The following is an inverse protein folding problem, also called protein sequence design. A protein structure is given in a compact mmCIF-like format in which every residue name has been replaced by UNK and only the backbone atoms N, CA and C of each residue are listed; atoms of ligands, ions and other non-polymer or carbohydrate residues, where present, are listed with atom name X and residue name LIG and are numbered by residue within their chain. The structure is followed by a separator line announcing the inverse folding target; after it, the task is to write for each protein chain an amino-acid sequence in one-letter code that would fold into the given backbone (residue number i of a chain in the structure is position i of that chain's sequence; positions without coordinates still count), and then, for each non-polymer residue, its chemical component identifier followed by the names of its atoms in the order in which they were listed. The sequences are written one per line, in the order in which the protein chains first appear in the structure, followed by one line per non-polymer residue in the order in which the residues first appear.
data_IF_582186842921
#
_entry.id   IF_582186842921
#
_cell.length_a   1.000
_cell.length_b   1.000
_cell.length_c   1.000
_cell.angle_alpha   90.00
_cell.angle_beta   90.00
_cell.angle_gamma   90.00
#
_symmetry.space_group_name_H-M   'P 1'
#
loop_
_entity.id
_entity.type
_entity.pdbx_description
1 polymer ?
#
# COMPACT_ATOMS: atom_id res chain seq x y z
N UNK A 1 -12.73 17.73 11.32
CA UNK A 1 -11.93 17.10 9.99
C UNK A 1 -11.29 16.39 10.43
N UNK A 2 -10.78 15.60 9.54
CA UNK A 2 -10.65 14.40 9.19
C UNK A 2 -8.98 14.55 10.33
N UNK A 3 -8.63 13.53 11.15
CA UNK A 3 -7.42 14.40 11.78
C UNK A 3 -6.24 13.00 10.96
N UNK A 4 -6.96 12.87 9.89
CA UNK A 4 -5.89 11.97 9.09
C UNK A 4 -4.64 12.65 8.57
N UNK A 5 -4.73 13.66 8.35
CA UNK A 5 -3.76 14.42 7.87
C UNK A 5 -2.75 15.22 8.93
N UNK A 6 -3.38 15.10 10.18
CA UNK A 6 -2.91 16.09 11.07
C UNK A 6 -2.08 15.02 11.88
N UNK A 7 -1.79 13.75 11.61
CA UNK A 7 -1.79 12.57 12.96
C UNK A 7 -0.50 12.02 11.76
N UNK A 8 -0.73 11.33 10.34
CA UNK A 8 -0.15 11.04 9.80
C UNK A 8 1.15 11.58 9.45
N UNK A 9 2.19 10.89 9.06
CA UNK A 9 3.82 11.29 8.56
C UNK A 9 3.62 11.17 7.29
N UNK A 10 4.58 11.89 6.69
CA UNK A 10 5.07 11.40 5.24
C UNK A 10 5.83 10.20 4.97
N UNK A 11 5.84 9.57 4.01
CA UNK A 11 6.15 8.35 4.03
C UNK A 11 7.90 8.38 4.67
N UNK A 12 8.65 9.74 4.22
CA UNK A 12 9.77 10.13 4.20
C UNK A 12 10.09 9.52 5.65
N UNK A 13 8.91 10.21 6.80
CA UNK A 13 9.75 10.03 7.77
C UNK A 13 10.12 8.94 8.46
N UNK A 14 9.38 7.90 7.88
CA UNK A 14 9.82 6.31 7.76
C UNK A 14 11.18 5.70 7.41
N UNK A 15 11.13 6.31 6.55
CA UNK A 15 12.67 6.06 5.08
C UNK A 15 12.51 6.90 4.26
N UNK A 16 13.86 7.28 3.99
CA UNK A 16 14.13 8.53 3.25
C UNK A 16 15.58 7.88 2.49
N UNK A 17 14.84 7.42 1.12
CA UNK A 17 16.13 7.02 -0.58
C UNK A 17 15.51 7.76 -1.61
N UNK A 18 16.63 7.76 -2.37
CA UNK A 18 15.94 8.17 -3.72
C UNK A 18 14.83 8.12 -4.54
N UNK A 19 14.69 6.16 -4.12
CA UNK A 19 14.16 5.64 -4.92
C UNK A 19 12.50 6.31 -4.08
N UNK A 20 12.38 6.48 -2.80
CA UNK A 20 11.01 6.61 -1.95
C UNK A 20 10.54 7.84 -2.26
N UNK A 21 11.67 8.75 -2.44
CA UNK A 21 11.27 10.05 -2.78
C UNK A 21 10.92 10.28 -4.25
N UNK A 22 11.31 9.79 -5.27
CA UNK A 22 10.33 9.12 -6.40
C UNK A 22 9.08 8.97 -6.55
N UNK A 23 9.14 7.82 -5.96
CA UNK A 23 7.46 7.51 -5.77
C UNK A 23 6.99 8.12 -4.57
N UNK A 24 7.33 8.71 -3.59
CA UNK A 24 6.47 9.76 -2.85
C UNK A 24 5.79 11.02 -3.89
N UNK A 25 6.91 11.67 -5.04
CA UNK A 25 6.80 12.25 -5.65
C UNK A 25 5.65 12.04 -6.67
N UNK A 26 5.31 10.81 -7.35
CA UNK A 26 4.48 9.84 -8.12
C UNK A 26 3.18 9.92 -7.50
N UNK A 27 3.52 9.64 -5.94
CA UNK A 27 1.67 8.91 -5.83
C UNK A 27 1.48 9.99 -4.20
N UNK A 28 2.17 10.80 -4.01
CA UNK A 28 2.13 11.24 -3.26
C UNK A 28 3.09 11.30 -1.54
N UNK A 29 3.10 12.15 -0.56
CA UNK A 29 3.84 11.77 0.29
C UNK A 29 3.20 10.58 1.24
N UNK A 30 1.78 10.77 0.92
CA UNK A 30 1.30 10.13 2.17
C UNK A 30 -0.61 9.42 0.90
N UNK A 31 0.59 8.80 -0.17
CA UNK A 31 0.02 7.89 -1.25
C UNK A 31 -1.38 9.07 -1.52
N UNK A 32 -1.61 10.35 -1.28
CA UNK A 32 -2.79 10.89 -1.65
C UNK A 32 -3.45 9.99 -2.83
N UNK A 33 -2.36 10.11 -4.10
CA UNK A 33 -3.07 10.24 -5.00
C UNK A 33 -3.57 8.73 -5.37
N UNK A 34 -3.42 7.71 -4.79
CA UNK A 34 -3.78 6.44 -5.00
C UNK A 34 -5.03 6.07 -3.95
N UNK A 35 -6.05 5.12 -4.87
CA UNK A 35 -6.97 4.91 -4.03
C UNK A 35 -6.68 4.09 -2.63
N UNK A 36 -8.32 4.08 -2.06
CA UNK A 36 -7.61 2.83 -0.67
C UNK A 36 -7.56 1.85 -1.23
N UNK A 37 -8.48 0.75 -2.10
CA UNK A 37 -8.11 -0.22 -2.26
C UNK A 37 -6.23 -0.18 -3.24
N UNK A 38 -6.24 0.49 -4.24
CA UNK A 38 -4.69 0.85 -4.56
C UNK A 38 -3.69 0.62 -2.90
N UNK A 39 -4.10 1.41 -2.43
CA UNK A 39 -3.07 1.28 -0.90
C UNK A 39 -2.94 -0.03 -0.23
N UNK A 40 -4.15 -0.84 -0.06
CA UNK A 40 -4.25 -1.71 0.00
C UNK A 40 -3.32 -3.25 -0.95
N UNK A 41 -3.78 -2.72 -1.91
CA UNK A 41 -2.91 -3.47 -2.80
C UNK A 41 -1.75 -3.69 -2.73
N UNK A 42 -0.92 -2.46 -2.74
CA UNK A 42 0.09 -2.21 -2.79
C UNK A 42 0.48 -2.56 -1.43
N UNK A 43 0.41 -2.39 -0.33
CA UNK A 43 0.82 -3.40 1.01
C UNK A 43 1.00 -4.89 0.98
N UNK A 44 -0.25 -5.10 0.18
CA UNK A 44 -0.40 -6.43 0.55
C UNK A 44 1.22 -7.19 -0.70
N UNK A 45 0.94 -6.53 -2.05
CA UNK A 45 2.79 -6.44 -2.88
C UNK A 45 3.93 -6.85 -1.85
N UNK A 46 3.99 -5.58 -0.97
CA UNK A 46 5.27 -4.87 -0.50
C UNK A 46 5.28 -5.95 0.67
N UNK A 47 4.49 -5.90 1.62
CA UNK A 47 4.30 -7.47 2.50
C UNK A 47 4.85 -8.67 1.82
N UNK A 48 4.35 -8.72 0.96
CA UNK A 48 4.92 -10.27 0.38
C UNK A 48 6.16 -10.89 -0.30
N UNK A 49 6.48 -9.56 -0.62
CA UNK A 49 8.01 -9.59 -1.14
C UNK A 49 9.07 -9.35 0.25
N UNK A 50 8.68 -8.38 1.05
CA UNK A 50 9.22 -8.64 2.20
C UNK A 50 9.70 -10.00 3.06
N UNK A 51 7.90 -10.45 3.27
CA UNK A 51 7.87 -11.83 4.08
C UNK A 51 8.25 -13.13 3.09
N UNK A 52 8.58 -13.40 1.71
CA UNK A 52 9.15 -14.24 1.19
C UNK A 52 11.04 -13.65 1.11
N UNK A 53 11.46 -12.55 1.51
CA UNK A 53 12.80 -12.42 1.33
C UNK A 53 12.96 -13.20 2.91
N UNK A 54 12.88 -12.36 3.74
CA UNK A 54 12.71 -12.85 5.42
C UNK A 54 13.12 -14.16 5.14
N UNK A 55 12.38 -15.46 4.84
CA UNK A 55 12.39 -16.65 4.55
C UNK A 55 13.32 -17.62 3.20
N UNK A 56 14.03 -16.71 2.70
CA UNK A 56 15.25 -17.32 1.89
C UNK A 56 16.65 -17.67 2.46
N UNK A 57 17.20 -18.53 2.19
CA UNK A 57 18.15 -19.42 2.88
C UNK A 57 18.84 -18.80 2.34
N UNK A 58 20.10 -18.99 2.97
CA UNK A 58 21.75 -17.68 2.53
C UNK A 58 22.19 -18.21 0.76
N UNK A 59 21.67 -19.11 0.22
CA UNK A 59 22.28 -19.46 -1.05
C UNK A 59 21.06 -19.29 -2.09
N UNK A 60 20.30 -18.97 -1.60
CA UNK A 60 19.19 -18.76 -2.49
C UNK A 60 18.96 -17.16 -3.43
N UNK A 61 18.57 -17.29 -4.28
CA UNK A 61 18.26 -15.74 -4.85
C UNK A 61 17.04 -15.12 -4.59
N UNK A 62 16.57 -13.99 -4.41
CA UNK A 62 15.50 -13.39 -4.40
C UNK A 62 14.61 -12.37 -5.38
N UNK A 63 13.58 -12.47 -5.64
CA UNK A 63 12.79 -12.47 -6.22
C UNK A 63 12.73 -10.60 -6.55
N UNK A 64 12.96 -9.69 -7.82
CA UNK A 64 12.63 -8.64 -7.99
C UNK A 64 11.30 -8.52 -7.19
N UNK A 65 10.53 -7.37 -7.11
CA UNK A 65 9.17 -6.88 -6.82
C UNK A 65 8.04 -7.43 -7.50
N UNK A 66 8.76 -7.18 -8.89
CA UNK A 66 7.76 -7.26 -9.69
C UNK A 66 7.95 -9.04 -10.31
N UNK A 67 9.09 -9.43 -10.33
CA UNK A 67 8.61 -11.07 -10.23
C UNK A 67 7.90 -11.47 -9.43
N UNK A 68 8.19 -10.97 -7.59
CA UNK A 68 7.61 -11.68 -7.31
C UNK A 68 6.18 -11.40 -7.22
N UNK A 69 5.28 -10.04 -8.01
CA UNK A 69 4.09 -10.06 -8.02
C UNK A 69 3.16 -11.18 -8.67
N UNK A 70 4.31 -11.17 -9.55
CA UNK A 70 3.97 -12.18 -11.37
C UNK A 70 3.94 -13.28 -10.21
N UNK A 71 4.61 -14.07 -9.23
CA UNK A 71 4.79 -15.68 -9.09
C UNK A 71 4.15 -15.82 -7.84
N UNK A 72 3.74 -14.82 -7.20
CA UNK A 72 3.33 -15.04 -5.89
C UNK A 72 2.45 -14.41 -5.62
N UNK A 73 1.71 -12.72 -6.09
CA UNK A 73 0.70 -12.37 -5.53
C UNK A 73 -0.62 -12.84 -6.59
N UNK A 74 -1.59 -13.46 -6.31
CA UNK A 74 -2.51 -13.73 -6.94
C UNK A 74 -3.85 -12.91 -7.23
N UNK A 75 -3.58 -11.75 -6.79
CA UNK A 75 -4.37 -10.29 -6.76
C UNK A 75 -3.90 -9.71 -7.84
N UNK A 76 -5.06 -9.16 -8.69
CA UNK A 76 -4.91 -8.60 -9.76
C UNK A 76 -5.02 -7.03 -9.79
N UNK A 77 -3.42 -6.52 -9.54
CA UNK A 77 -3.69 -5.12 -9.19
C UNK A 77 -4.16 -4.48 -10.19
N UNK A 78 -3.86 -2.67 -10.15
CA UNK A 78 -4.21 -1.79 -10.99
C UNK A 78 -3.03 -1.63 -11.52
N UNK A 79 -2.99 -0.64 -12.69
CA UNK A 79 -1.73 -0.18 -13.47
C UNK A 79 -0.76 0.78 -12.72
N UNK A 80 -1.76 1.39 -11.64
CA UNK A 80 -1.32 2.13 -10.63
C UNK A 80 -0.32 1.41 -9.54
N UNK A 81 -0.25 0.59 -9.30
CA UNK A 81 0.13 -0.21 -8.40
C UNK A 81 1.44 -0.41 -8.45
N UNK A 82 1.06 -1.65 -9.83
CA UNK A 82 1.99 -1.93 -11.04
C UNK A 82 3.30 -1.27 -10.93
N UNK A 83 3.01 0.15 -11.31
CA UNK A 83 4.27 0.86 -11.35
C UNK A 83 4.47 1.51 -10.23
N UNK A 84 3.96 1.35 -9.22
CA UNK A 84 4.69 1.48 -7.83
C UNK A 84 5.68 0.16 -7.57
N UNK A 85 5.15 -0.47 -8.01
CA UNK A 85 6.30 -1.48 -8.03
C UNK A 85 7.32 -1.47 -8.94
N UNK A 86 6.83 -1.00 -9.70
CA UNK A 86 8.61 -0.82 -10.65
C UNK A 86 8.84 0.17 -10.13
N UNK A 87 8.52 1.53 -9.34
CA UNK A 87 9.26 2.16 -8.97
C UNK A 87 10.17 1.67 -7.74
N UNK A 88 9.95 1.11 -7.13
CA UNK A 88 10.65 0.55 -5.69
C UNK A 88 11.31 -0.93 -6.34
N UNK A 89 11.49 -1.46 -7.43
CA UNK A 89 12.16 -2.71 -7.97
C UNK A 89 13.18 -2.58 -6.70
N UNK A 90 13.94 -1.63 -7.19
CA UNK A 90 15.55 -1.46 -6.97
C UNK A 90 15.83 -0.82 -5.28
N UNK A 91 14.86 -1.13 -4.57
CA UNK A 91 15.14 -0.54 -3.05
C UNK A 91 15.53 -1.70 -2.38
N UNK A 92 16.17 -1.27 -1.37
CA UNK A 92 16.59 -2.26 -0.36
C UNK A 92 15.58 -2.83 0.28
N UNK A 93 15.44 -4.17 0.44
CA UNK A 93 14.00 -4.83 1.27
C UNK A 93 14.18 -4.30 2.81
N UNK A 94 14.96 -3.74 3.36
CA UNK A 94 15.21 -3.28 4.67
C UNK A 94 14.08 -2.05 4.53
N UNK A 95 14.75 -1.02 3.64
CA UNK A 95 13.81 0.26 3.28
C UNK A 95 12.39 -0.02 3.02
N UNK A 96 11.98 -1.24 2.18
CA UNK A 96 10.64 -1.26 2.17
C UNK A 96 10.26 -1.79 3.32
N UNK A 97 10.49 -3.05 4.22
CA UNK A 97 9.94 -3.22 5.17
C UNK A 97 9.57 -1.92 6.35
N UNK A 98 10.54 -0.92 6.25
CA UNK A 98 10.50 0.07 7.06
C UNK A 98 9.41 1.26 6.61
N UNK A 99 8.81 1.06 5.54
CA UNK A 99 7.87 1.82 4.60
C UNK A 99 6.35 1.18 5.16
N UNK A 100 6.58 0.07 5.47
CA UNK A 100 5.05 -0.88 5.47
C UNK A 100 4.18 -0.02 6.51
N UNK A 101 4.73 0.12 7.38
CA UNK A 101 3.73 0.67 8.78
C UNK A 101 3.14 1.73 8.30
N UNK A 102 3.61 2.48 7.22
CA UNK A 102 3.08 4.12 6.96
C UNK A 102 2.13 3.56 5.89
N UNK A 103 2.75 2.64 4.89
CA UNK A 103 1.24 2.57 4.06
C UNK A 103 0.27 2.06 4.44
N UNK A 104 0.28 0.93 5.35
CA UNK A 104 -0.69 0.75 6.26
C UNK A 104 -1.61 1.47 7.02
N UNK A 105 -1.10 2.69 7.58
CA UNK A 105 -1.91 3.56 8.51
C UNK A 105 -2.78 4.33 6.95
N UNK A 106 -1.62 4.94 5.80
CA UNK A 106 -2.86 5.26 5.02
C UNK A 106 -3.48 4.93 4.57
N UNK A 107 -3.36 3.42 4.25
CA UNK A 107 -4.59 2.97 3.71
C UNK A 107 -5.93 3.04 4.85
N UNK A 108 -5.53 2.48 6.09
CA UNK A 108 -6.37 2.41 6.87
C UNK A 108 -7.39 3.59 7.37
N UNK A 109 -6.41 5.01 6.71
CA UNK A 109 -7.40 6.33 7.02
C UNK A 109 -7.40 6.86 5.86
N UNK A 110 -7.90 6.57 4.58
CA UNK A 110 -8.25 6.92 3.64
C UNK A 110 -9.95 6.94 3.76
N UNK A 111 -10.67 5.56 4.51
CA UNK A 111 -12.36 6.24 4.78
C UNK A 111 -12.74 7.26 5.26
N UNK A 112 -11.73 7.93 6.08
CA UNK A 112 -11.80 9.11 6.35
C UNK A 112 -11.76 10.51 5.78
N UNK A 113 -11.27 10.67 4.91
CA UNK A 113 -11.29 11.20 3.39
C UNK A 113 -12.24 10.90 2.79
N UNK A 114 -12.69 10.09 2.49
CA UNK A 114 -13.70 9.45 1.55
C UNK A 114 -14.78 10.28 2.33
N UNK A 115 -15.38 10.04 3.56
CA UNK A 115 -16.44 10.12 3.86
C UNK A 115 -16.66 11.88 3.85
N UNK A 116 -15.56 12.63 4.01
CA UNK A 116 -15.99 13.58 3.96
C UNK A 116 -15.94 14.38 2.60
N UNK A 117 -16.05 13.77 1.98
CA UNK A 117 -16.38 13.49 0.05
C UNK A 117 -17.71 13.79 -0.20
N UNK A 118 -17.73 12.48 0.79
CA UNK A 118 -19.42 11.93 0.19
C UNK A 118 -20.62 11.85 0.95
N UNK A 119 -20.76 11.44 1.35
CA UNK A 119 -21.47 11.18 2.25
C UNK A 119 -22.22 10.33 2.49
N UNK A 120 -22.15 10.25 1.40
CA UNK A 120 -22.82 9.56 1.24
C UNK A 120 -23.02 8.08 1.34
N UNK A 121 -22.59 7.88 1.60
CA UNK A 121 -22.76 6.85 1.62
C UNK A 121 -23.38 6.37 2.43
N UNK A 122 -23.57 6.62 2.68
CA UNK A 122 -23.83 6.44 2.99
C UNK A 122 -24.73 5.78 3.40
N UNK A 123 -24.62 5.69 3.26
CA UNK A 123 -25.14 4.98 3.22
C UNK A 123 -24.16 3.69 4.06
N UNK A 124 -23.66 4.15 4.74
CA UNK A 124 -22.82 4.08 5.15
C UNK A 124 -22.63 2.84 5.35
N UNK A 125 -23.46 2.99 6.73
CA UNK A 125 -23.57 1.76 7.08
C UNK A 125 -23.87 0.68 6.10
N UNK A 126 -24.75 1.12 5.72
CA UNK A 126 -24.75 0.11 4.59
C UNK A 126 -24.00 -0.14 3.83
N UNK A 127 -22.93 0.95 3.42
CA UNK A 127 -21.89 0.15 3.12
C UNK A 127 -20.66 -0.64 4.10
N UNK A 128 -20.62 -0.34 5.71
CA UNK A 128 -20.14 -1.40 6.01
C UNK A 128 -21.13 -3.00 6.54
N UNK A 129 -22.00 -2.54 6.13
CA UNK A 129 -22.31 -3.97 6.23
C UNK A 129 -22.46 -4.69 4.72
N UNK A 130 -22.19 -4.07 3.77
CA UNK A 130 -22.11 -4.12 2.45
C UNK A 130 -20.47 -4.79 2.50
N UNK A 131 -19.94 -4.16 2.99
CA UNK A 131 -18.34 -4.44 3.23
C UNK A 131 -17.93 -6.06 4.00
N UNK A 132 -18.68 -6.05 4.91
CA UNK A 132 -18.78 -7.30 5.74
C UNK A 132 -18.91 -8.97 4.55
N UNK A 133 -19.95 -7.76 4.15
CA UNK A 133 -21.36 -9.42 3.38
C UNK A 133 -20.25 -9.85 2.47
N UNK A 134 -19.17 -9.02 1.50
CA UNK A 134 -18.36 -9.21 0.31
C UNK A 134 -17.06 -10.09 1.77
N UNK A 135 -16.48 -10.03 2.11
CA UNK A 135 -15.65 -10.47 3.28
C UNK A 135 -16.17 -11.52 3.44
N UNK A 136 -17.06 -12.47 4.09
CA UNK A 136 -17.86 -13.49 4.42
C UNK A 136 -18.23 -14.17 2.74
N UNK A 137 -18.25 -13.42 2.08
CA UNK A 137 -18.17 -13.95 0.39
C UNK A 137 -16.49 -14.68 -0.27
N UNK A 138 -15.86 -13.98 0.66
CA UNK A 138 -14.28 -14.09 0.10
C UNK A 138 -13.35 -15.28 0.64
#
# INVERSE_FOLDING_TARGET
MPQFTSTAKPIQYFCETTLINKFARAVGDRLERLEQIERYQLLMCLSTWVYQYCGLEEDEESETLLENYHSSVSLECTGNVIACLALLEHEDVDNIAAILPAIAEYANNASVQEEDVDHELRDGEMMLSDLNSRFDRL
#
